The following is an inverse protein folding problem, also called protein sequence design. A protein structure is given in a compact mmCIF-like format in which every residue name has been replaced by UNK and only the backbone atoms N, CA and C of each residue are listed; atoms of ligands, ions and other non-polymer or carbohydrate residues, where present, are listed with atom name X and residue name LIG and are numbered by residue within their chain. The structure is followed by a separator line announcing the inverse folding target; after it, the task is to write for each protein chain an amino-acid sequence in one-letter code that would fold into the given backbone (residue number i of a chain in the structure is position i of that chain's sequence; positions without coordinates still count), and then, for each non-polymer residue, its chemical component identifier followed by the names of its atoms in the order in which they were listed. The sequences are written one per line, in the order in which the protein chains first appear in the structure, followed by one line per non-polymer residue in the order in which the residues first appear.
data_IF_162154914484
#
_entry.id   IF_162154914484
#
_cell.length_a   1.000
_cell.length_b   1.000
_cell.length_c   1.000
_cell.angle_alpha   90.00
_cell.angle_beta   90.00
_cell.angle_gamma   90.00
#
_symmetry.space_group_name_H-M   'P 1'
#
loop_
_entity.id
_entity.type
_entity.pdbx_description
1 polymer ?
#
# COMPACT_ATOMS: atom_id res chain seq x y z
N UNK A 1 7.38 3.20 -32.42
CA UNK A 1 6.22 2.53 -31.20
C UNK A 1 6.44 1.74 -30.39
N UNK A 2 5.81 2.14 -29.59
CA UNK A 2 4.69 2.61 -28.60
C UNK A 2 5.00 3.46 -27.37
N UNK A 3 4.58 4.63 -27.74
CA UNK A 3 4.06 5.87 -26.45
C UNK A 3 2.84 5.15 -25.64
N UNK A 4 3.24 4.69 -24.42
CA UNK A 4 2.13 4.36 -23.33
C UNK A 4 2.91 4.76 -22.15
N UNK A 5 3.79 5.29 -21.58
CA UNK A 5 4.32 5.37 -20.28
C UNK A 5 3.21 5.72 -19.75
N UNK A 6 2.41 5.03 -19.16
CA UNK A 6 1.10 5.12 -18.51
C UNK A 6 2.29 5.00 -16.87
N UNK A 7 1.69 6.06 -16.50
CA UNK A 7 2.59 6.12 -14.65
C UNK A 7 1.83 4.47 -13.61
N UNK A 8 2.46 4.12 -14.10
CA UNK A 8 1.48 2.25 -12.86
C UNK A 8 2.41 2.27 -12.60
N UNK A 9 2.58 2.17 -11.10
CA UNK A 9 3.65 1.02 -10.45
C UNK A 9 3.07 0.00 -9.72
N UNK A 10 4.29 -0.92 -10.36
CA UNK A 10 3.63 -2.27 -9.91
C UNK A 10 3.83 -2.30 -8.25
N UNK A 11 3.51 -2.94 -7.48
CA UNK A 11 3.11 -2.52 -6.15
C UNK A 11 3.84 -3.95 -5.54
N UNK A 12 3.57 -5.36 -6.41
CA UNK A 12 4.20 -6.57 -6.13
C UNK A 12 3.21 -7.49 -6.61
N UNK A 13 3.41 -8.86 -6.56
CA UNK A 13 2.79 -9.94 -5.97
C UNK A 13 2.45 -10.21 -4.68
N UNK A 14 1.03 -10.55 -4.50
CA UNK A 14 0.69 -10.91 -3.30
C UNK A 14 -0.25 -12.13 -3.04
N UNK A 15 0.39 -12.69 -2.22
CA UNK A 15 -0.47 -14.48 -2.27
C UNK A 15 -2.10 -14.48 -1.63
N UNK A 16 -2.33 -12.99 -1.49
CA UNK A 16 -3.89 -13.37 -0.54
C UNK A 16 -4.38 -11.74 -0.92
N UNK A 17 -5.82 -11.85 -0.92
CA UNK A 17 -6.66 -10.74 -1.82
C UNK A 17 -6.49 -9.31 -0.20
N UNK A 18 -6.84 -9.75 0.55
CA UNK A 18 -6.42 -8.83 1.83
C UNK A 18 -4.65 -8.14 1.75
N UNK A 19 -3.87 -9.03 1.89
CA UNK A 19 -2.55 -8.52 1.54
C UNK A 19 -2.25 -7.47 0.31
N UNK A 20 -3.21 -7.51 -0.90
CA UNK A 20 -2.83 -6.85 -1.90
C UNK A 20 -3.58 -5.85 -1.56
N UNK A 21 -4.76 -5.65 -1.26
CA UNK A 21 -5.60 -4.66 -1.05
C UNK A 21 -5.41 -3.62 0.22
N UNK A 22 -4.53 -4.16 0.99
CA UNK A 22 -3.39 -3.08 2.11
C UNK A 22 -2.25 -2.55 1.34
N UNK A 23 -1.69 -3.27 0.90
CA UNK A 23 -0.96 -2.54 -0.11
C UNK A 23 -1.08 -1.47 -1.48
N UNK A 24 -2.33 -1.75 -1.57
CA UNK A 24 -2.91 -0.80 -2.26
C UNK A 24 -3.40 0.59 -1.81
N UNK A 25 -4.16 0.46 -0.52
CA UNK A 25 -4.54 1.57 0.05
C UNK A 25 -3.22 2.18 0.93
N UNK A 26 -2.17 1.85 1.10
CA UNK A 26 -1.03 1.89 1.63
C UNK A 26 -0.15 2.78 0.27
N UNK A 27 -0.13 2.31 -0.87
CA UNK A 27 0.01 3.30 -2.08
C UNK A 27 -0.46 4.10 -2.38
N UNK A 28 -1.80 3.99 -2.62
CA UNK A 28 -2.75 5.24 -2.83
C UNK A 28 -2.52 6.15 -1.11
N UNK A 29 -2.23 6.02 -0.10
CA UNK A 29 -1.97 7.14 0.69
C UNK A 29 -0.74 8.04 0.56
N UNK A 30 0.38 6.82 0.14
CA UNK A 30 1.68 7.70 -0.15
C UNK A 30 1.31 8.82 -1.49
N UNK A 31 0.76 8.36 -2.16
CA UNK A 31 0.24 9.04 -3.84
C UNK A 31 -1.10 10.16 -3.16
N UNK A 32 -2.02 10.23 -3.13
CA UNK A 32 -2.81 11.09 -2.65
C UNK A 32 -3.30 11.47 -0.86
N UNK A 33 -2.57 11.46 -0.19
CA UNK A 33 -2.49 11.34 1.62
C UNK A 33 -3.62 11.01 2.08
N UNK A 34 -3.92 11.31 3.35
CA UNK A 34 -5.35 10.92 4.51
C UNK A 34 -6.61 11.27 3.71
N UNK A 35 -6.67 11.58 2.00
CA UNK A 35 -7.86 11.86 1.42
C UNK A 35 -8.96 10.99 0.10
N UNK A 36 -7.48 10.20 0.47
CA UNK A 36 -8.37 9.04 -0.75
C UNK A 36 -9.04 7.97 0.06
N UNK A 37 -9.85 7.43 -1.10
CA UNK A 37 -10.74 6.45 -0.69
C UNK A 37 -10.19 4.83 -0.41
N UNK A 38 -10.01 4.61 1.03
CA UNK A 38 -9.27 3.66 1.10
C UNK A 38 -10.47 2.23 1.65
N UNK A 39 -9.96 0.96 1.05
CA UNK A 39 -10.46 -0.36 1.22
C UNK A 39 -10.29 -0.32 2.79
N UNK A 40 -9.19 0.04 3.22
CA UNK A 40 -9.11 -0.77 5.03
C UNK A 40 -9.17 1.14 5.68
N UNK A 41 -9.72 1.82 6.45
CA UNK A 41 -9.41 2.48 7.14
C UNK A 41 -8.75 2.20 8.27
N UNK A 42 -8.83 1.36 8.97
CA UNK A 42 -7.67 0.55 10.09
C UNK A 42 -6.62 0.22 9.51
N UNK A 43 -6.06 -0.23 8.82
CA UNK A 43 -4.92 -0.39 8.27
C UNK A 43 -3.88 0.62 6.87
N UNK A 44 -4.59 2.28 7.64
CA UNK A 44 -3.65 3.17 7.09
C UNK A 44 -2.23 3.55 7.60
N UNK A 45 -1.26 3.72 6.76
CA UNK A 45 -0.13 3.86 7.06
C UNK A 45 0.14 5.35 7.85
N UNK A 46 0.69 5.58 9.05
CA UNK A 46 0.56 6.81 9.76
C UNK A 46 1.90 7.08 9.53
N UNK A 47 2.32 7.68 8.14
CA UNK A 47 3.48 8.34 7.26
C UNK A 47 3.46 9.85 7.07
N UNK A 48 4.10 10.51 8.19
CA UNK A 48 3.60 11.91 8.27
C UNK A 48 4.70 12.39 7.04
N UNK A 49 5.46 11.28 6.33
CA UNK A 49 6.30 12.24 4.82
C UNK A 49 5.04 11.04 3.40
N UNK A 50 4.51 10.88 3.58
CA UNK A 50 3.84 9.87 2.34
C UNK A 50 4.20 10.66 1.16
N UNK A 51 4.42 11.75 1.07
CA UNK A 51 4.25 12.99 0.33
C UNK A 51 5.74 13.02 -0.70
N UNK A 52 6.53 12.49 0.03
CA UNK A 52 7.65 13.27 -0.43
C UNK A 52 8.71 11.71 -1.04
N UNK A 53 8.04 10.11 -0.72
CA UNK A 53 8.48 8.99 -1.07
C UNK A 53 8.54 8.93 -2.52
N UNK A 54 10.05 8.27 -2.61
CA UNK A 54 9.73 7.52 -4.09
C UNK A 54 8.85 6.39 -4.14
N UNK A 55 9.25 6.07 -5.67
CA UNK A 55 7.88 4.88 -5.87
C UNK A 55 8.82 3.52 -5.32
N UNK A 56 10.09 3.36 -5.04
CA UNK A 56 10.31 2.59 -4.68
C UNK A 56 9.74 2.15 -2.89
N UNK A 57 10.46 3.44 -2.16
CA UNK A 57 10.04 3.33 -0.34
C UNK A 57 8.58 2.90 -0.32
N UNK A 58 7.68 3.95 -1.54
CA UNK A 58 6.08 3.05 -1.22
C UNK A 58 5.93 1.32 -1.63
N UNK A 59 6.73 1.17 -2.51
CA UNK A 59 6.79 -0.54 -2.25
C UNK A 59 7.07 -0.58 -1.30
N UNK A 60 8.36 -0.23 -0.64
CA UNK A 60 8.65 -1.02 0.38
C UNK A 60 7.48 -1.02 1.37
N UNK A 61 7.11 -0.21 2.21
CA UNK A 61 5.82 0.09 2.55
C UNK A 61 4.57 -0.15 2.26
N UNK A 62 4.35 -0.63 1.50
CA UNK A 62 3.09 -1.44 0.79
C UNK A 62 3.19 -2.64 1.00
N UNK A 63 4.71 -3.07 0.77
CA UNK A 63 5.11 -4.94 1.48
C UNK A 63 5.05 -5.11 2.53
N UNK A 64 5.66 -4.40 3.15
CA UNK A 64 5.35 -4.16 5.19
C UNK A 64 4.20 -3.97 5.08
N UNK A 65 3.11 -3.27 5.38
CA UNK A 65 1.69 -3.36 5.50
C UNK A 65 1.00 -4.39 4.62
N UNK A 66 1.07 -4.74 3.67
CA UNK A 66 0.33 -6.32 3.24
C UNK A 66 0.98 -7.48 4.38
N UNK A 67 2.41 -7.15 4.92
CA UNK A 67 2.35 -8.36 5.53
C UNK A 67 2.49 -8.17 6.96
N UNK A 68 1.77 -7.23 7.43
CA UNK A 68 0.99 -6.83 8.65
C UNK A 68 0.03 -7.57 8.95
N UNK A 69 -0.37 -9.04 8.92
CA UNK A 69 -1.53 -9.29 9.16
C UNK A 69 -1.85 -8.68 10.92
N UNK A 70 -2.72 -8.29 10.99
CA UNK A 70 -3.22 -8.35 12.16
C UNK A 70 -2.88 -9.65 13.35
N UNK A 71 -2.09 -9.57 14.18
CA UNK A 71 -1.89 -10.76 14.52
C UNK A 71 -3.37 -11.25 15.28
N UNK A 72 -4.29 -12.16 14.44
CA UNK A 72 -5.24 -12.52 14.89
C UNK A 72 -4.71 -13.10 16.19
N UNK A 73 -5.09 -12.74 17.46
CA UNK A 73 -4.53 -13.33 18.31
C UNK A 73 -4.83 -14.97 18.20
N UNK A 74 -4.01 -15.74 18.34
CA UNK A 74 -4.02 -16.80 18.83
C UNK A 74 -4.75 -17.49 19.72
N UNK A 75 -5.97 -16.80 20.24
CA UNK A 75 -6.89 -17.15 21.19
C UNK A 75 -7.06 -18.30 21.47
N UNK A 76 -5.60 -19.37 22.22
CA UNK A 76 -6.20 -20.46 22.63
C UNK A 76 -5.99 -21.85 22.46
#
# INVERSE_FOLDING_TARGET
RIPNSSGRIWLGSYESPRQAARAYDCAVYCLRGHKAKFNFPDFLPEIPSASSLSPAQIKAVAARFAREEIPVKKEI
#
